data_IF_905412883800
#
_entry.id   IF_905412883800
#
_cell.length_a   1.000
_cell.length_b   1.000
_cell.length_c   1.000
_cell.angle_alpha   90.00
_cell.angle_beta   90.00
_cell.angle_gamma   90.00
#
_symmetry.space_group_name_H-M   'P 1'
#
loop_
_entity.id
_entity.type
_entity.pdbx_description
1 polymer ?
#
# COMPACT_ATOMS: atom_id res chain seq x y z
N UNK A 1 6.09 0.38 6.20
CA UNK A 1 6.23 2.02 6.09
C UNK A 1 7.75 2.54 6.58
N UNK A 2 7.72 3.56 5.32
CA UNK A 2 9.16 3.99 5.42
C UNK A 2 9.94 4.97 5.96
N UNK A 3 11.24 5.25 6.07
CA UNK A 3 11.48 6.87 6.97
C UNK A 3 11.23 7.91 5.92
N UNK A 4 11.39 9.03 6.63
CA UNK A 4 11.68 10.25 5.44
C UNK A 4 12.70 10.11 4.81
N UNK A 5 12.43 10.73 3.29
CA UNK A 5 13.83 10.22 2.59
C UNK A 5 13.63 8.64 1.57
N UNK A 6 13.56 7.75 1.95
CA UNK A 6 14.57 6.60 1.84
C UNK A 6 12.54 5.58 1.47
N UNK A 7 11.96 6.54 0.46
CA UNK A 7 10.28 5.87 -0.22
C UNK A 7 9.68 6.80 -0.95
N UNK A 8 8.75 6.59 -1.63
CA UNK A 8 8.12 7.54 -1.96
C UNK A 8 6.46 7.88 -1.60
N UNK A 9 6.05 8.88 -1.74
CA UNK A 9 4.82 8.71 -1.37
C UNK A 9 3.60 8.75 -2.76
N UNK A 10 2.94 7.45 -2.09
CA UNK A 10 1.99 7.24 -3.50
C UNK A 10 0.53 7.05 -2.81
N UNK A 11 -0.63 6.83 -3.27
CA UNK A 11 -1.72 6.60 -2.60
C UNK A 11 -1.87 5.46 -1.86
N UNK A 12 -2.78 4.71 -0.49
CA UNK A 12 -2.82 3.85 -0.18
C UNK A 12 -4.14 3.78 0.53
N UNK A 13 -5.55 3.69 0.13
CA UNK A 13 -6.62 3.66 0.66
C UNK A 13 -7.39 5.59 0.52
N UNK A 14 -6.44 5.79 -0.17
CA UNK A 14 -6.71 7.64 -0.77
C UNK A 14 -6.17 8.55 0.59
N UNK A 15 -4.72 7.92 1.14
CA UNK A 15 -4.50 8.40 2.04
C UNK A 15 -3.03 7.97 1.39
N UNK A 16 -1.94 9.24 1.65
CA UNK A 16 -0.44 9.39 1.04
C UNK A 16 0.42 8.63 2.45
N UNK A 17 0.93 7.38 1.77
CA UNK A 17 1.25 6.34 2.40
C UNK A 17 3.37 6.51 1.77
N UNK A 18 3.98 6.49 2.66
CA UNK A 18 5.71 6.41 2.34
C UNK A 18 5.65 5.11 2.36
N UNK A 19 6.49 4.39 1.09
CA UNK A 19 6.38 3.04 0.25
C UNK A 19 7.65 2.63 0.11
N UNK A 20 8.21 1.74 -0.07
CA UNK A 20 9.30 1.41 -0.51
C UNK A 20 9.38 1.32 -2.46
N UNK A 21 10.54 1.73 -2.63
CA UNK A 21 10.73 1.89 -4.34
C UNK A 21 11.32 0.18 -4.61
N UNK A 22 12.18 0.00 -3.92
CA UNK A 22 12.95 -1.59 -4.26
C UNK A 22 12.47 -2.12 -5.77
N UNK A 23 11.24 -2.80 -5.05
CA UNK A 23 10.41 -3.66 -6.30
C UNK A 23 10.18 -2.48 -7.75
N UNK A 24 9.94 -1.66 -7.87
CA UNK A 24 10.12 -0.73 -8.82
C UNK A 24 11.46 -0.40 -9.34
N UNK A 25 12.57 -0.42 -8.73
CA UNK A 25 13.93 0.21 -8.78
C UNK A 25 14.36 -1.38 -9.98
N UNK A 26 14.58 -2.62 -8.54
CA UNK A 26 14.73 -4.05 -9.43
C UNK A 26 14.01 -4.15 -10.55
N UNK A 27 12.31 -4.09 -10.80
CA UNK A 27 12.17 -4.45 -12.12
C UNK A 27 12.60 -3.26 -13.35
N UNK A 28 12.80 -2.33 -12.82
CA UNK A 28 13.44 -1.45 -14.43
C UNK A 28 14.61 -1.70 -14.40
N UNK A 29 15.18 -2.08 -13.61
CA UNK A 29 17.00 -2.37 -13.70
C UNK A 29 17.16 -3.79 -14.37
N UNK A 30 16.37 -4.57 -14.04
CA UNK A 30 16.44 -5.92 -14.37
C UNK A 30 15.40 -6.26 -16.07
N UNK A 31 14.25 -5.22 -16.15
CA UNK A 31 13.58 -4.84 -17.16
C UNK A 31 12.28 -6.18 -17.39
N UNK A 32 12.42 -6.93 -16.21
CA UNK A 32 11.82 -8.19 -15.68
C UNK A 32 10.04 -7.73 -15.07
N UNK A 33 8.84 -8.37 -14.94
CA UNK A 33 7.69 -7.87 -14.46
C UNK A 33 7.93 -8.12 -12.53
N UNK A 34 7.08 -7.60 -12.32
CA UNK A 34 6.87 -7.77 -10.58
C UNK A 34 5.65 -8.86 -10.38
N UNK A 35 5.43 -10.06 -10.22
CA UNK A 35 4.37 -11.10 -10.04
C UNK A 35 3.57 -10.45 -8.52
N UNK A 36 2.72 -10.13 -8.31
CA UNK A 36 1.92 -10.09 -7.17
C UNK A 36 1.59 -11.15 -6.57
N UNK A 37 1.61 -11.87 -5.17
CA UNK A 37 1.95 -12.94 -4.81
C UNK A 37 0.85 -12.88 -3.52
N UNK A 38 -0.10 -13.15 -2.79
CA UNK A 38 -0.04 -13.33 -1.19
C UNK A 38 -0.70 -14.51 -1.27
N UNK A 39 -0.44 -14.53 0.33
CA UNK A 39 -1.03 -15.79 1.30
C UNK A 39 -2.11 -15.64 1.77
N UNK A 40 -3.28 -16.05 2.07
CA UNK A 40 -4.72 -15.56 2.56
C UNK A 40 -4.90 -16.98 3.32
N UNK A 41 -5.20 -16.72 4.93
CA UNK A 41 -5.71 -17.79 4.98
C UNK A 41 -6.92 -18.19 5.20
N UNK A 42 -7.67 -19.02 4.81
CA UNK A 42 -9.01 -20.14 4.54
C UNK A 42 -9.67 -20.46 5.29
N UNK A 43 -9.15 -20.66 6.46
CA UNK A 43 -9.35 -21.05 8.22
C UNK A 43 -8.84 -22.99 8.58
N UNK A 44 -8.23 -23.76 7.19
CA UNK A 44 -7.56 -24.94 7.45
C UNK A 44 -6.13 -24.51 6.90
N UNK A 45 -6.11 -23.95 5.80
CA UNK A 45 -4.66 -23.82 4.19
C UNK A 45 -4.44 -22.45 4.39
N UNK A 46 -3.55 -22.03 3.79
CA UNK A 46 -3.07 -20.86 3.01
C UNK A 46 -3.51 -20.80 1.57
N UNK A 47 -4.40 -20.54 1.06
CA UNK A 47 -4.69 -19.95 -0.22
C UNK A 47 -3.97 -19.10 -0.93
N UNK A 48 -3.66 -19.37 -2.17
CA UNK A 48 -2.58 -18.18 -2.44
C UNK A 48 -3.11 -17.37 -3.74
N UNK A 49 -3.22 -16.29 -3.68
CA UNK A 49 -4.05 -15.03 -4.28
C UNK A 49 -2.56 -14.81 -5.29
N UNK A 50 -2.50 -15.37 -6.68
CA UNK A 50 -1.87 -14.68 -7.94
C UNK A 50 -2.44 -13.51 -8.53
N UNK A 51 -1.93 -12.29 -8.62
CA UNK A 51 -2.24 -10.90 -9.44
C UNK A 51 -1.48 -11.20 -10.91
N UNK A 52 -2.27 -10.43 -12.02
CA UNK A 52 -1.33 -10.08 -12.99
C UNK A 52 0.01 -9.70 -13.00
N UNK A 53 0.86 -10.23 -13.43
CA UNK A 53 2.42 -9.68 -13.67
C UNK A 53 2.61 -7.66 -14.17
N UNK A 54 2.97 -7.69 -13.32
CA UNK A 54 3.01 -5.52 -13.59
C UNK A 54 4.52 -5.31 -14.38
N UNK A 55 4.49 -5.39 -15.50
CA UNK A 55 5.65 -5.33 -16.86
C UNK A 55 6.30 -3.47 -16.44
N UNK A 56 7.47 -3.41 -16.18
CA UNK A 56 8.09 -1.82 -16.79
C UNK A 56 8.21 -1.54 -17.84
N UNK A 57 8.11 -0.24 -17.78
CA UNK A 57 8.42 0.18 -19.15
C UNK A 57 9.84 -0.22 -19.88
N UNK A 58 9.65 -0.54 -21.11
CA UNK A 58 11.08 -0.91 -21.78
C UNK A 58 12.26 0.12 -22.43
N UNK A 59 12.00 1.09 -22.12
CA UNK A 59 13.17 2.08 -22.24
C UNK A 59 12.34 3.23 -21.03
N UNK A 60 13.30 4.02 -20.56
CA UNK A 60 12.62 5.15 -19.32
C UNK A 60 14.10 6.20 -19.74
N UNK A 61 13.74 7.68 -19.93
CA UNK A 61 14.47 8.48 -19.89
C UNK A 61 14.98 8.96 -18.54
N UNK A 62 16.15 9.48 -18.38
CA UNK A 62 17.00 9.62 -16.92
C UNK A 62 15.89 10.42 -16.28
N UNK A 63 15.64 12.01 -17.01
CA UNK A 63 14.42 12.73 -16.24
C UNK A 63 13.17 11.94 -15.81
N UNK A 64 12.39 10.99 -16.20
CA UNK A 64 11.34 10.35 -16.14
C UNK A 64 11.24 9.20 -14.69
N UNK A 65 12.76 8.66 -14.96
CA UNK A 65 13.62 7.24 -14.33
C UNK A 65 12.12 7.68 -13.03
N UNK A 66 11.72 8.85 -12.14
CA UNK A 66 11.31 9.01 -10.62
C UNK A 66 10.46 9.16 -10.88
N UNK A 67 9.75 9.43 -12.01
CA UNK A 67 8.47 9.47 -12.45
C UNK A 67 7.71 8.21 -11.93
N UNK A 68 8.34 7.10 -12.91
CA UNK A 68 8.15 5.74 -13.23
C UNK A 68 7.90 5.31 -11.75
N UNK A 69 9.00 5.05 -11.52
CA UNK A 69 9.49 4.70 -10.36
C UNK A 69 8.12 4.45 -9.09
N UNK A 70 7.65 6.00 -9.12
CA UNK A 70 6.47 6.12 -8.28
C UNK A 70 5.23 5.13 -8.91
N UNK A 71 5.24 5.73 -10.09
CA UNK A 71 3.62 4.84 -10.83
C UNK A 71 3.91 3.66 -10.86
N UNK A 72 4.88 2.86 -10.94
CA UNK A 72 4.98 1.15 -10.56
C UNK A 72 4.70 1.05 -9.18
N UNK A 73 5.51 1.66 -7.90
CA UNK A 73 5.11 1.86 -6.65
C UNK A 73 3.81 2.11 -6.53
N UNK A 74 3.31 2.89 -7.32
CA UNK A 74 1.64 3.13 -6.99
C UNK A 74 0.86 1.90 -7.57
N UNK A 75 1.00 1.31 -8.94
CA UNK A 75 0.47 -0.14 -8.92
C UNK A 75 0.18 -0.79 -8.25
N UNK A 76 1.51 -1.43 -7.61
CA UNK A 76 2.46 -2.36 -7.09
C UNK A 76 0.80 -2.22 -5.38
N UNK A 77 1.02 -1.10 -4.84
CA UNK A 77 -0.04 -0.40 -3.72
C UNK A 77 -1.10 -0.75 -4.28
N UNK A 78 -1.54 -0.32 -5.39
CA UNK A 78 -3.31 -1.06 -5.94
C UNK A 78 -3.31 -2.38 -5.86
N UNK A 79 -2.90 -3.25 -6.13
CA UNK A 79 -2.91 -5.00 -5.89
C UNK A 79 -2.67 -5.27 -4.54
N UNK A 80 -2.22 -4.71 -3.57
CA UNK A 80 -2.08 -5.02 -2.40
C UNK A 80 -3.58 -4.71 -1.88
N UNK A 81 -3.98 -2.65 -2.24
CA UNK A 81 -5.41 -2.88 -1.82
C UNK A 81 -6.45 -3.61 -2.50
N UNK A 82 -6.60 -4.36 -3.54
CA UNK A 82 -7.20 -4.93 -3.97
C UNK A 82 -7.47 -6.39 -3.19
N UNK A 83 -5.97 -6.70 -2.93
CA UNK A 83 -6.20 -7.86 -1.58
C UNK A 83 -7.18 -7.43 -0.45
N UNK A 84 -6.71 -6.69 -0.27
CA UNK A 84 -6.66 -6.26 1.42
C UNK A 84 -8.39 -5.97 1.69
N UNK A 85 -9.32 -5.00 0.24
CA UNK A 85 -10.38 -4.98 -0.12
C UNK A 85 -11.49 -6.52 0.43
N UNK A 86 -10.75 -7.54 -0.21
CA UNK A 86 -11.24 -8.68 0.05
C UNK A 86 -11.33 -9.32 1.61
N UNK A 87 -9.88 -9.61 1.86
CA UNK A 87 -10.11 -9.86 3.09
C UNK A 87 -8.95 -9.14 4.04
N UNK A 88 -10.30 -8.05 4.51
CA UNK A 88 -9.75 -7.07 5.50
C UNK A 88 -8.93 -7.53 7.02
N UNK A 89 -9.77 -8.07 7.59
CA UNK A 89 -9.10 -8.64 8.77
C UNK A 89 -8.10 -9.43 8.93
N UNK A 90 -8.20 -10.17 7.62
CA UNK A 90 -6.27 -10.63 7.54
C UNK A 90 -5.11 -9.35 7.26
N UNK A 91 -5.13 -8.48 7.07
CA UNK A 91 -4.15 -6.99 7.32
C UNK A 91 -3.70 -7.15 8.17
N UNK A 92 -1.91 -6.86 8.64
CA UNK A 92 -1.79 -6.60 9.49
C UNK A 92 -2.19 -4.54 9.94
N UNK A 93 -3.08 -4.43 10.58
CA UNK A 93 -3.55 -2.94 10.75
C UNK A 93 -2.68 -2.36 12.13
N UNK A 94 -2.22 -3.66 12.99
CA UNK A 94 -1.16 -2.83 13.53
C UNK A 94 -0.20 -2.44 13.44
N UNK A 95 0.13 -2.60 12.26
CA UNK A 95 1.45 -1.79 11.30
C UNK A 95 0.88 -0.58 11.23
N UNK A 96 1.58 0.52 12.14
CA UNK A 96 1.81 2.15 11.53
C UNK A 96 1.72 2.25 10.15
N UNK A 97 0.96 2.47 9.24
CA UNK A 97 1.46 2.59 7.69
C UNK A 97 1.42 4.35 7.43
N UNK A 98 0.36 5.08 7.99
CA UNK A 98 0.56 6.02 7.59
C UNK A 98 1.72 6.94 8.38
N UNK A 99 2.50 6.32 9.47
CA UNK A 99 3.63 7.12 10.50
C UNK A 99 4.06 8.23 10.05
N UNK A 100 5.23 7.70 8.79
CA UNK A 100 5.79 9.17 8.11
C UNK A 100 4.71 9.46 7.29
N UNK A 101 4.78 11.22 7.32
CA UNK A 101 3.56 12.02 6.36
C UNK A 101 4.39 12.65 5.20
N UNK A 102 4.08 13.31 4.22
CA UNK A 102 4.83 14.50 3.11
C UNK A 102 5.19 15.22 3.83
N UNK A 103 6.30 16.12 3.46
CA UNK A 103 6.31 17.57 4.02
C UNK A 103 5.59 18.52 3.93
N UNK A 104 5.29 19.04 5.05
CA UNK A 104 4.15 20.05 5.38
C UNK A 104 2.69 19.86 6.14
N UNK A 105 2.86 18.17 5.77
CA UNK A 105 1.78 17.45 6.68
C UNK A 105 2.48 16.59 8.08
N UNK A 106 1.42 17.22 9.13
CA UNK A 106 2.19 17.05 10.55
C UNK A 106 1.95 15.70 10.74
N UNK A 107 2.49 15.31 11.58
CA UNK A 107 2.49 13.72 12.01
C UNK A 107 1.44 13.75 12.95
N UNK A 108 0.30 13.44 12.16
CA UNK A 108 -1.09 13.44 13.69
C UNK A 108 -2.13 13.75 12.48
N UNK A 109 -3.03 12.24 12.65
CA UNK A 109 -4.51 12.55 12.10
C UNK A 109 -5.09 13.28 11.06
N UNK A 110 -4.93 12.98 10.19
CA UNK A 110 -5.87 13.81 8.92
C UNK A 110 -7.10 12.13 9.35
N UNK A 111 -8.05 12.75 9.91
CA UNK A 111 -9.39 12.48 9.25
C UNK A 111 -10.33 11.54 9.99
N UNK A 112 -10.00 10.90 11.50
CA UNK A 112 -11.07 10.84 12.70
C UNK A 112 -10.95 12.14 13.34
N UNK A 113 -12.14 13.47 12.98
CA UNK A 113 -13.15 14.11 14.01
C UNK A 113 -13.68 13.07 14.85
N UNK A 114 -13.60 12.94 16.23
CA UNK A 114 -14.27 12.58 17.07
C UNK A 114 -15.89 12.22 16.82
N UNK A 115 -15.98 11.74 16.08
CA UNK A 115 -17.60 11.08 15.95
C UNK A 115 -17.59 10.27 17.87
N UNK A 116 -17.93 11.13 18.69
CA UNK A 116 -18.72 10.16 19.74
C UNK A 116 -19.05 8.80 19.32
N UNK A 117 -18.39 7.50 19.65
CA UNK A 117 -19.07 6.34 19.58
C UNK A 117 -19.70 6.26 20.66
N UNK A 118 -21.32 6.02 20.73
CA UNK A 118 -21.84 6.01 21.55
C UNK A 118 -22.14 4.97 22.43
N UNK A 119 -21.53 4.74 23.56
CA UNK A 119 -21.33 3.49 23.51
C UNK A 119 -23.05 2.60 24.19
N UNK A 120 -23.80 1.53 23.39
CA UNK A 120 -24.77 0.74 23.55
C UNK A 120 -25.77 1.36 24.19
N UNK A 121 -27.07 1.59 23.64
CA UNK A 121 -28.23 1.39 24.05
C UNK A 121 -28.48 0.22 23.81
N UNK A 122 -28.94 0.18 25.03
CA UNK A 122 -29.56 -1.27 25.79
C UNK A 122 -30.89 -1.24 25.15
N UNK A 123 -31.51 -1.77 24.47
CA UNK A 123 -32.77 -2.43 24.42
C UNK A 123 -33.08 -3.49 23.85
N UNK A 124 -33.36 -4.54 25.16
CA UNK A 124 -34.81 -4.67 25.65
C UNK A 124 -35.83 -5.77 25.01
N UNK A 125 -35.50 -7.30 25.50
CA UNK A 125 -36.28 -8.33 25.24
C UNK A 125 -36.77 -8.44 26.64
#
# INVERSE_FOLDING_TARGET
NQLPGHGEFVDFFGCPACTSTLLARLSLATGRPVLPVFAVWSGEICDVVVGDPIFPPPQVGRHERRAVVRELTARYTREVEGVIRRWPSQWNWAHRRWKTRPPGEAAGAAGLKDKKISPYEEKRI
#
